data_IF_866640847967
#
_entry.id   IF_866640847967
#
_cell.length_a   1.000
_cell.length_b   1.000
_cell.length_c   1.000
_cell.angle_alpha   90.00
_cell.angle_beta   90.00
_cell.angle_gamma   90.00
#
_symmetry.space_group_name_H-M   'P 1'
#
loop_
_entity.id
_entity.type
_entity.pdbx_description
1 polymer ?
#
# COMPACT_ATOMS: atom_id res chain seq x y z
N UNK A 1 -25.64 -53.29 16.09
CA UNK A 1 -26.33 -51.92 15.61
C UNK A 1 -26.15 -50.60 16.43
N UNK A 2 -25.42 -50.91 17.75
CA UNK A 2 -24.81 -49.86 18.40
C UNK A 2 -23.34 -49.47 18.50
N UNK A 3 -22.93 -50.69 18.16
CA UNK A 3 -21.49 -50.25 17.31
C UNK A 3 -21.22 -49.34 16.41
N UNK A 4 -21.81 -49.78 15.45
CA UNK A 4 -21.90 -49.18 14.04
C UNK A 4 -22.15 -47.47 13.91
N UNK A 5 -22.99 -47.13 15.34
CA UNK A 5 -23.41 -45.51 15.38
C UNK A 5 -22.26 -44.99 16.37
N UNK A 6 -21.45 -45.80 17.38
CA UNK A 6 -20.30 -45.04 17.69
C UNK A 6 -19.86 -44.83 17.01
N UNK A 7 -18.74 -46.15 16.02
CA UNK A 7 -18.12 -45.58 15.09
C UNK A 7 -18.40 -44.76 14.15
N UNK A 8 -19.56 -44.13 13.46
CA UNK A 8 -20.03 -43.41 13.05
C UNK A 8 -19.44 -41.65 13.91
N UNK A 9 -19.93 -42.18 15.04
CA UNK A 9 -19.51 -40.65 15.44
C UNK A 9 -18.33 -40.33 15.92
N UNK A 10 -17.49 -41.56 16.06
CA UNK A 10 -16.00 -40.71 16.33
C UNK A 10 -15.20 -40.53 14.98
N UNK A 11 -15.79 -41.44 13.90
CA UNK A 11 -15.40 -40.67 12.36
C UNK A 11 -15.66 -38.90 12.21
N UNK A 12 -17.23 -38.78 12.69
CA UNK A 12 -17.57 -37.63 12.54
C UNK A 12 -17.11 -36.32 13.20
N UNK A 13 -16.36 -37.01 14.63
CA UNK A 13 -15.53 -35.88 15.29
C UNK A 13 -14.17 -36.16 15.17
N UNK A 14 -13.52 -36.92 14.60
CA UNK A 14 -12.35 -36.61 14.21
C UNK A 14 -12.26 -35.79 12.52
N UNK A 15 -13.30 -35.55 11.84
CA UNK A 15 -13.18 -35.07 10.83
C UNK A 15 -13.38 -33.40 10.65
N UNK A 16 -14.04 -33.22 11.99
CA UNK A 16 -14.17 -32.07 12.45
C UNK A 16 -13.52 -31.63 12.95
N UNK A 17 -11.89 -31.77 14.04
CA UNK A 17 -11.55 -31.03 14.32
C UNK A 17 -9.93 -30.33 13.44
N UNK A 18 -9.75 -31.36 12.09
CA UNK A 18 -8.77 -31.31 10.95
C UNK A 18 -9.48 -30.24 10.62
N UNK A 19 -10.73 -29.73 9.98
CA UNK A 19 -11.13 -28.43 9.56
C UNK A 19 -10.90 -27.43 9.96
N UNK A 20 -10.51 -27.17 11.15
CA UNK A 20 -10.13 -26.34 11.94
C UNK A 20 -8.65 -25.29 11.52
N UNK A 21 -7.58 -26.17 11.44
CA UNK A 21 -6.52 -25.51 11.38
C UNK A 21 -6.40 -25.01 10.37
N UNK A 22 -5.75 -23.29 10.43
CA UNK A 22 -5.96 -22.66 9.38
C UNK A 22 -4.42 -22.27 8.15
N UNK A 23 -3.89 -23.49 8.74
CA UNK A 23 -2.22 -23.44 8.00
C UNK A 23 -2.28 -24.21 7.19
N UNK A 24 -1.62 -24.62 6.63
CA UNK A 24 -1.36 -25.30 5.10
C UNK A 24 0.17 -25.65 5.45
N UNK A 25 0.47 -26.85 5.20
CA UNK A 25 1.88 -26.59 5.10
C UNK A 25 2.94 -27.39 3.53
N UNK A 26 3.49 -27.00 3.16
CA UNK A 26 3.67 -27.00 1.34
C UNK A 26 4.94 -27.01 1.52
N UNK A 27 5.54 -28.62 0.63
CA UNK A 27 7.10 -28.66 0.28
C UNK A 27 6.88 -28.24 -0.86
N UNK A 28 8.17 -27.01 -1.24
CA UNK A 28 7.98 -26.59 -2.35
C UNK A 28 9.10 -26.32 -2.87
N UNK A 29 9.63 -26.22 -4.38
CA UNK A 29 11.44 -26.14 -5.03
C UNK A 29 11.71 -24.44 -4.71
N UNK A 30 12.68 -24.10 -4.46
CA UNK A 30 13.23 -22.66 -4.31
C UNK A 30 13.41 -21.88 -5.71
N UNK A 31 12.66 -21.35 -6.35
CA UNK A 31 12.85 -20.83 -7.44
C UNK A 31 14.50 -20.51 -7.72
N UNK A 32 15.13 -20.54 -7.64
CA UNK A 32 16.78 -19.37 -7.43
C UNK A 32 17.73 -20.85 -7.24
N UNK A 33 17.33 -22.22 -5.69
CA UNK A 33 18.32 -22.75 -6.01
C UNK A 33 18.13 -24.17 -6.14
N UNK A 34 16.61 -24.09 -6.45
CA UNK A 34 16.15 -25.69 -6.46
C UNK A 34 16.27 -26.45 -5.76
N UNK A 35 16.31 -26.32 -3.87
CA UNK A 35 16.05 -26.79 -3.08
C UNK A 35 14.56 -27.21 -2.46
N UNK A 36 14.30 -28.29 -2.14
CA UNK A 36 13.14 -28.50 -1.52
C UNK A 36 13.03 -27.96 0.27
N UNK A 37 12.73 -27.64 0.64
CA UNK A 37 11.82 -27.15 1.88
C UNK A 37 10.50 -26.95 2.15
N UNK A 38 9.91 -26.70 3.29
CA UNK A 38 8.45 -26.37 3.95
C UNK A 38 8.38 -25.31 3.75
N UNK A 39 7.33 -25.04 3.49
CA UNK A 39 6.41 -23.45 3.36
C UNK A 39 4.95 -23.45 4.32
N UNK A 40 4.71 -22.64 4.80
CA UNK A 40 3.36 -22.31 5.40
C UNK A 40 2.30 -21.68 4.79
N UNK A 41 1.59 -21.27 4.51
CA UNK A 41 0.58 -20.55 4.11
C UNK A 41 -0.94 -20.81 4.72
N UNK A 42 -1.52 -19.89 4.69
CA UNK A 42 -3.25 -19.61 5.51
C UNK A 42 -4.01 -19.74 4.78
N UNK A 43 -5.27 -20.57 5.04
CA UNK A 43 -6.55 -20.79 4.18
C UNK A 43 -6.77 -19.60 3.96
N UNK A 44 -7.06 -19.36 2.67
CA UNK A 44 -7.36 -17.37 2.43
C UNK A 44 -8.62 -17.27 2.82
N UNK A 45 -9.56 -18.18 2.22
CA UNK A 45 -11.05 -18.28 2.77
C UNK A 45 -11.37 -18.12 4.05
N UNK A 46 -11.12 -18.08 4.74
CA UNK A 46 -11.14 -17.83 6.42
C UNK A 46 -10.94 -16.56 6.75
N UNK A 47 -10.42 -15.85 5.53
CA UNK A 47 -9.96 -14.20 5.96
C UNK A 47 -10.60 -13.54 5.07
N UNK A 48 -11.08 -12.29 5.42
CA UNK A 48 -11.85 -11.44 4.84
C UNK A 48 -11.46 -10.01 5.06
N UNK A 49 -11.27 -9.31 4.11
CA UNK A 49 -10.47 -8.43 4.36
C UNK A 49 -12.29 -7.02 4.01
N UNK A 50 -11.90 -6.24 4.60
CA UNK A 50 -13.28 -5.21 4.62
C UNK A 50 -12.72 -4.21 4.66
N UNK A 51 -13.65 -3.12 3.92
CA UNK A 51 -12.47 -1.52 4.10
C UNK A 51 -11.24 -1.18 3.47
N UNK A 52 -10.84 -0.49 3.35
CA UNK A 52 -9.43 0.16 2.99
C UNK A 52 -8.87 1.15 3.69
N UNK A 53 -7.94 1.46 3.47
CA UNK A 53 -7.20 3.48 4.45
C UNK A 53 -6.98 4.01 2.97
N UNK A 54 -6.24 5.33 3.88
CA UNK A 54 -6.05 5.75 2.07
C UNK A 54 -5.26 5.00 1.73
N UNK A 55 -4.25 4.51 1.41
CA UNK A 55 -3.24 3.85 1.22
C UNK A 55 -3.28 2.42 0.68
N UNK A 56 -5.23 1.66 0.55
CA UNK A 56 -5.24 0.31 0.01
C UNK A 56 -5.05 -0.41 1.58
N UNK A 57 -4.56 -0.30 2.88
CA UNK A 57 -4.28 -1.29 4.20
C UNK A 57 -5.52 -1.68 4.25
N UNK A 58 -6.06 -2.78 4.23
CA UNK A 58 -7.09 -3.12 4.66
C UNK A 58 -7.60 -2.71 6.54
N UNK A 59 -9.09 -2.11 6.40
CA UNK A 59 -9.20 -1.52 7.67
C UNK A 59 -9.44 -2.61 8.62
N UNK A 60 -9.70 -4.06 7.86
CA UNK A 60 -10.49 -4.75 8.77
C UNK A 60 -10.36 -6.27 8.23
N UNK A 61 -9.66 -7.54 9.10
CA UNK A 61 -9.78 -8.93 8.84
C UNK A 61 -10.77 -9.75 9.56
N UNK A 62 -11.54 -9.87 8.67
CA UNK A 62 -12.72 -10.79 9.31
C UNK A 62 -12.43 -12.17 9.49
N UNK A 63 -12.54 -12.53 10.58
CA UNK A 63 -12.06 -14.41 10.60
C UNK A 63 -13.32 -14.41 10.64
N UNK A 64 -13.31 -16.06 10.06
CA UNK A 64 -15.12 -16.68 9.68
C UNK A 64 -14.93 -17.75 11.08
N UNK A 65 -14.19 -17.77 11.60
CA UNK A 65 -14.04 -19.34 12.95
C UNK A 65 -13.70 -18.79 14.24
N UNK A 66 -13.91 -19.07 15.07
CA UNK A 66 -13.29 -18.76 16.58
C UNK A 66 -12.01 -19.37 16.67
N UNK A 67 -10.95 -18.63 17.42
CA UNK A 67 -9.72 -19.01 18.02
C UNK A 67 -8.86 -19.07 16.58
N UNK A 68 -9.28 -18.03 15.80
CA UNK A 68 -8.33 -17.07 14.48
C UNK A 68 -7.81 -15.38 15.47
N UNK A 69 -8.12 -15.53 16.41
CA UNK A 69 -8.34 -14.28 16.53
C UNK A 69 -6.77 -13.25 16.72
N UNK A 70 -5.88 -14.58 16.83
CA UNK A 70 -4.46 -13.84 17.31
C UNK A 70 -3.64 -14.38 16.08
N UNK A 71 -4.29 -14.67 14.88
CA UNK A 71 -3.79 -15.08 14.03
C UNK A 71 -4.15 -13.95 12.72
N UNK A 72 -2.39 -13.57 12.24
CA UNK A 72 -2.75 -12.24 11.55
C UNK A 72 -2.13 -12.83 10.33
N UNK A 73 -2.79 -12.43 9.00
CA UNK A 73 -2.83 -13.19 7.45
C UNK A 73 -1.33 -12.07 6.80
N UNK A 74 -1.07 -11.03 6.74
CA UNK A 74 -0.59 -9.91 6.63
C UNK A 74 1.19 -10.91 7.16
N UNK A 75 1.61 -11.64 8.01
CA UNK A 75 2.59 -12.24 8.78
C UNK A 75 2.88 -13.48 7.75
N UNK A 76 2.07 -13.83 7.33
CA UNK A 76 2.19 -15.41 6.01
C UNK A 76 2.33 -14.94 4.62
N UNK A 77 2.22 -13.68 4.43
CA UNK A 77 2.19 -13.19 2.98
C UNK A 77 3.78 -13.44 2.11
N UNK A 78 4.82 -13.51 3.00
CA UNK A 78 6.16 -13.63 2.54
C UNK A 78 6.43 -15.15 2.23
N UNK A 79 7.45 -16.08 1.44
CA UNK A 79 7.81 -16.97 1.80
C UNK A 79 9.41 -16.77 1.18
N UNK A 80 9.81 -17.67 2.10
CA UNK A 80 11.89 -17.63 2.05
C UNK A 80 12.23 -18.90 1.86
N UNK A 81 13.12 -18.76 1.39
CA UNK A 81 14.47 -20.00 1.03
C UNK A 81 14.97 -20.03 2.29
N UNK A 82 15.45 -20.70 3.34
CA UNK A 82 16.50 -21.39 4.39
C UNK A 82 17.76 -21.57 3.67
N UNK A 83 18.13 -21.65 2.21
CA UNK A 83 19.08 -22.25 1.63
C UNK A 83 20.25 -21.04 0.97
N UNK A 84 19.25 -20.34 0.64
CA UNK A 84 20.07 -19.06 -0.68
C UNK A 84 19.21 -17.81 -0.09
N UNK A 85 18.41 -17.18 1.18
CA UNK A 85 17.81 -16.55 1.36
C UNK A 85 16.53 -16.17 0.64
N UNK A 86 16.23 -16.40 -0.68
CA UNK A 86 15.77 -16.34 -1.52
C UNK A 86 14.16 -15.95 -1.13
N UNK A 87 13.51 -14.61 -1.10
CA UNK A 87 12.60 -14.01 -0.07
C UNK A 87 11.79 -13.46 -1.37
N UNK A 88 10.38 -13.69 -1.25
CA UNK A 88 9.63 -12.79 -2.23
C UNK A 88 8.00 -13.34 -1.84
N UNK A 89 6.65 -12.38 -2.30
CA UNK A 89 5.52 -13.43 -2.34
C UNK A 89 5.07 -14.37 -2.42
N UNK A 90 3.98 -14.92 -1.51
CA UNK A 90 4.18 -16.59 -2.07
C UNK A 90 3.58 -16.48 -3.55
N UNK A 91 3.00 -15.79 -4.36
CA UNK A 91 2.31 -16.03 -5.41
C UNK A 91 3.49 -15.65 -6.44
N UNK A 92 4.51 -15.11 -6.26
CA UNK A 92 6.04 -14.88 -6.94
C UNK A 92 6.96 -15.90 -6.90
N UNK A 93 6.53 -16.60 -5.75
CA UNK A 93 7.46 -18.03 -5.16
C UNK A 93 7.06 -19.01 -5.64
N UNK A 94 5.63 -19.57 -5.64
CA UNK A 94 4.98 -20.85 -6.08
C UNK A 94 4.59 -20.79 -7.98
N UNK A 95 4.98 -19.24 -8.63
CA UNK A 95 5.09 -18.66 -9.65
C UNK A 95 6.09 -17.84 -10.61
N UNK A 96 7.11 -18.08 -10.48
CA UNK A 96 8.02 -16.68 -11.19
C UNK A 96 7.97 -16.58 -12.27
N UNK A 97 7.43 -17.15 -13.14
CA UNK A 97 6.98 -16.52 -14.38
C UNK A 97 5.85 -16.15 -14.86
N UNK A 98 5.21 -16.18 -14.19
CA UNK A 98 3.29 -16.48 -14.35
C UNK A 98 2.97 -14.58 -14.66
N UNK A 99 3.52 -13.64 -13.26
CA UNK A 99 3.15 -12.14 -13.41
C UNK A 99 4.23 -11.40 -13.06
N UNK A 100 5.56 -12.32 -13.10
CA UNK A 100 6.72 -11.50 -12.45
C UNK A 100 8.45 -11.30 -13.66
N UNK A 101 8.23 -10.41 -14.38
CA UNK A 101 9.47 -10.05 -14.31
C UNK A 101 10.80 -10.77 -13.25
N UNK A 102 10.66 -11.18 -12.15
CA UNK A 102 11.66 -11.42 -11.43
C UNK A 102 12.21 -13.16 -12.02
N UNK A 103 13.64 -13.14 -13.24
CA UNK A 103 13.86 -13.84 -13.53
C UNK A 103 14.67 -15.13 -12.89
N UNK A 104 14.08 -16.15 -12.19
CA UNK A 104 15.22 -16.34 -10.61
C UNK A 104 16.94 -16.79 -11.39
N UNK A 105 16.68 -16.86 -12.33
CA UNK A 105 18.18 -17.35 -12.72
C UNK A 105 18.88 -16.39 -12.96
N UNK A 106 18.32 -15.20 -13.38
CA UNK A 106 18.99 -13.51 -12.89
C UNK A 106 19.39 -13.33 -11.46
N UNK A 107 18.19 -13.50 -11.21
CA UNK A 107 18.58 -13.39 -9.39
C UNK A 107 19.31 -13.02 -8.86
N UNK A 108 19.11 -14.87 -9.28
CA UNK A 108 20.60 -16.14 -8.39
C UNK A 108 22.11 -15.60 -8.70
N UNK A 109 22.22 -15.17 -10.37
CA UNK A 109 23.51 -14.83 -10.49
C UNK A 109 24.06 -13.06 -9.82
N UNK A 110 22.79 -12.56 -9.82
CA UNK A 110 23.21 -11.13 -9.31
C UNK A 110 23.72 -11.60 -7.85
N UNK A 111 22.68 -12.11 -6.68
CA UNK A 111 23.25 -12.38 -5.75
C UNK A 111 24.38 -12.85 -5.61
N UNK A 112 24.85 -14.00 -6.43
CA UNK A 112 26.23 -14.52 -6.05
C UNK A 112 27.04 -13.48 -6.31
N UNK A 113 27.20 -12.66 -7.42
CA UNK A 113 27.68 -11.68 -7.83
C UNK A 113 28.09 -10.42 -6.61
N UNK A 114 26.75 -9.91 -5.89
CA UNK A 114 26.46 -9.23 -5.11
C UNK A 114 27.87 -9.89 -3.83
N UNK A 115 27.90 -10.74 -3.29
CA UNK A 115 28.11 -11.74 -2.29
C UNK A 115 29.77 -11.41 -2.68
N UNK A 116 30.05 -12.07 -3.38
CA UNK A 116 31.72 -11.69 -3.80
C UNK A 116 32.47 -10.65 -3.62
N UNK A 117 31.55 -9.59 -4.01
CA UNK A 117 32.02 -8.07 -4.32
C UNK A 117 31.82 -7.52 -3.17
N UNK A 118 30.90 -7.81 -2.03
CA UNK A 118 30.46 -7.61 -0.61
C UNK A 118 30.52 -8.21 0.27
N UNK A 119 31.09 -8.33 0.95
CA UNK A 119 30.89 -9.19 2.24
C UNK A 119 29.59 -9.05 3.14
N UNK A 120 29.56 -7.78 3.08
CA UNK A 120 28.67 -6.91 4.24
C UNK A 120 27.34 -7.49 3.80
N UNK A 121 26.87 -7.86 2.44
CA UNK A 121 25.77 -8.27 2.23
C UNK A 121 25.56 -9.38 3.19
N UNK A 122 26.01 -10.05 3.46
CA UNK A 122 26.35 -11.69 4.44
C UNK A 122 25.29 -11.17 5.77
N UNK A 123 26.24 -10.50 6.51
CA UNK A 123 25.47 -9.51 7.85
C UNK A 123 24.53 -9.07 7.44
N UNK A 124 23.76 -8.47 6.57
CA UNK A 124 23.00 -8.16 6.24
C UNK A 124 21.87 -9.37 6.15
N UNK A 125 21.90 -10.35 5.31
CA UNK A 125 21.19 -11.56 5.30
C UNK A 125 21.05 -12.50 6.46
N UNK A 126 22.02 -12.60 6.73
CA UNK A 126 22.34 -13.19 8.41
C UNK A 126 21.47 -12.54 9.61
N UNK A 127 21.34 -10.75 9.53
CA UNK A 127 20.61 -10.26 10.40
C UNK A 127 19.01 -10.26 9.85
N UNK A 128 18.90 -10.07 8.54
CA UNK A 128 17.27 -10.04 8.65
C UNK A 128 16.32 -11.61 8.32
N UNK A 129 17.50 -12.84 8.31
CA UNK A 129 16.74 -13.83 8.43
C UNK A 129 16.36 -14.33 9.74
N UNK A 130 14.85 -14.98 9.86
CA UNK A 130 14.05 -14.98 10.74
C UNK A 130 14.12 -15.98 11.57
N UNK A 131 14.86 -16.31 12.82
CA UNK A 131 15.12 -17.43 13.25
C UNK A 131 14.51 -18.62 13.52
N UNK A 132 13.17 -18.54 13.53
CA UNK A 132 11.68 -19.31 13.49
C UNK A 132 10.92 -18.34 12.10
N UNK A 133 10.73 -20.09 11.76
CA UNK A 133 9.76 -19.90 10.48
C UNK A 133 8.40 -20.96 10.21
N UNK A 134 7.38 -21.08 10.89
CA UNK A 134 6.88 -21.92 11.57
C UNK A 134 5.34 -21.32 11.73
N UNK A 135 4.25 -21.23 12.03
CA UNK A 135 2.72 -21.08 12.40
C UNK A 135 3.19 -20.21 13.43
N UNK A 136 4.11 -19.89 14.51
CA UNK A 136 3.99 -18.80 15.14
C UNK A 136 4.82 -18.04 14.82
N UNK A 137 4.77 -17.18 13.33
CA UNK A 137 4.95 -15.89 12.77
C UNK A 137 4.63 -15.04 13.18
N UNK A 138 5.90 -14.03 13.87
CA UNK A 138 5.12 -12.55 14.68
C UNK A 138 5.43 -11.41 13.23
N UNK A 139 4.99 -10.27 13.98
CA UNK A 139 5.13 -9.34 13.29
C UNK A 139 6.82 -8.88 12.78
N UNK A 140 7.23 -9.00 13.63
CA UNK A 140 8.73 -9.01 13.57
C UNK A 140 9.67 -9.98 12.50
N UNK A 141 9.42 -10.98 12.75
CA UNK A 141 9.44 -12.14 11.49
C UNK A 141 9.23 -11.51 10.21
N UNK A 142 7.89 -11.09 10.13
CA UNK A 142 7.49 -10.33 8.84
C UNK A 142 7.88 -9.25 8.81
N UNK A 143 8.18 -8.40 9.56
CA UNK A 143 9.52 -7.12 9.06
C UNK A 143 10.78 -7.65 8.44
N UNK A 144 11.49 -8.29 9.29
CA UNK A 144 12.69 -8.97 8.99
C UNK A 144 12.30 -10.01 7.38
N UNK A 145 11.52 -10.13 6.98
CA UNK A 145 11.16 -11.04 5.65
C UNK A 145 11.13 -10.01 4.18
N UNK A 146 10.17 -8.76 4.98
CA UNK A 146 10.00 -7.99 3.78
C UNK A 146 11.13 -7.10 3.54
N UNK A 147 11.87 -6.86 4.68
CA UNK A 147 13.53 -6.08 5.03
C UNK A 147 14.02 -6.77 4.06
N UNK A 148 14.40 -8.18 4.52
CA UNK A 148 15.07 -8.96 3.41
C UNK A 148 14.87 -9.21 1.99
N UNK A 149 13.34 -9.39 1.40
CA UNK A 149 12.93 -9.05 0.34
C UNK A 149 13.38 -7.49 -0.76
N UNK A 150 13.15 -6.48 0.25
CA UNK A 150 13.57 -5.33 -0.22
C UNK A 150 14.86 -5.08 -0.50
N UNK A 151 15.73 -5.42 0.18
CA UNK A 151 17.33 -5.32 -0.01
C UNK A 151 17.60 -6.45 -1.35
N UNK A 152 17.50 -7.45 -1.05
CA UNK A 152 17.50 -8.60 -2.03
C UNK A 152 17.33 -7.80 -3.62
N UNK A 153 16.35 -7.16 -3.87
CA UNK A 153 15.73 -6.77 -5.27
C UNK A 153 16.64 -5.53 -5.15
N UNK A 154 16.92 -4.87 -4.41
CA UNK A 154 17.90 -3.32 -4.36
C UNK A 154 19.35 -3.83 -4.74
N UNK A 155 19.72 -5.16 -4.39
CA UNK A 155 20.70 -5.35 -5.11
C UNK A 155 20.83 -5.98 -6.35
N UNK A 156 19.90 -6.18 -6.95
CA UNK A 156 19.91 -6.27 -8.65
C UNK A 156 20.00 -5.48 -9.25
N UNK A 157 20.64 -4.50 -10.18
CA UNK A 157 20.46 -3.18 -11.00
C UNK A 157 19.01 -4.10 -12.53
N UNK A 158 18.88 -4.45 -12.89
CA UNK A 158 17.67 -5.21 -13.38
C UNK A 158 16.26 -4.60 -12.62
N UNK A 159 16.88 -5.00 -11.21
CA UNK A 159 15.06 -5.02 -10.23
C UNK A 159 15.43 -3.64 -9.98
N UNK A 160 16.16 -2.53 -9.89
CA UNK A 160 16.06 -1.18 -9.36
C UNK A 160 15.61 -0.64 -10.73
N UNK A 161 15.97 -0.52 -11.69
CA UNK A 161 15.88 -0.05 -13.12
C UNK A 161 14.62 -0.63 -14.25
N UNK A 162 14.65 -1.94 -14.13
CA UNK A 162 13.24 -2.20 -14.63
C UNK A 162 11.79 -2.87 -14.06
N UNK A 163 12.18 -3.36 -13.09
CA UNK A 163 10.89 -3.93 -12.62
C UNK A 163 10.98 -2.73 -10.73
N UNK A 164 11.25 -1.47 -10.66
CA UNK A 164 10.98 -1.40 -9.85
C UNK A 164 9.16 -1.52 -8.41
N UNK A 165 9.05 -1.60 -9.48
CA UNK A 165 6.99 -1.80 -8.69
C UNK A 165 7.15 -2.97 -7.32
N UNK A 166 7.81 -4.04 -7.48
CA UNK A 166 8.04 -5.11 -6.46
C UNK A 166 8.87 -4.40 -5.03
N UNK A 167 9.56 -3.84 -5.24
CA UNK A 167 10.26 -2.90 -4.27
C UNK A 167 9.25 -1.97 -3.73
N UNK A 168 8.64 -1.36 -4.46
CA UNK A 168 7.35 -0.37 -3.68
C UNK A 168 6.27 -1.00 -3.57
N UNK A 169 5.76 -2.02 -3.64
CA UNK A 169 4.74 -3.06 -3.32
C UNK A 169 5.12 -3.88 -1.55
N UNK A 170 6.19 -3.95 -1.86
CA UNK A 170 6.95 -4.59 -0.63
C UNK A 170 7.34 -3.28 0.40
N UNK A 171 7.63 -2.20 0.12
CA UNK A 171 7.83 -1.13 1.26
C UNK A 171 6.72 -0.98 1.55
N UNK A 172 5.64 -0.13 1.08
CA UNK A 172 4.11 -0.60 1.09
C UNK A 172 3.40 -1.04 2.12
N UNK A 173 3.50 -2.54 2.17
CA UNK A 173 3.23 -3.59 3.00
C UNK A 173 4.10 -3.83 4.00
N UNK A 174 5.75 -2.96 4.12
CA UNK A 174 5.91 -2.70 5.36
C UNK A 174 5.63 -1.62 6.36
N UNK A 175 5.26 -0.49 5.43
CA UNK A 175 4.59 0.61 6.07
C UNK A 175 3.46 0.00 6.85
N UNK A 176 2.52 -1.02 6.37
CA UNK A 176 1.46 -1.50 6.71
C UNK A 176 1.70 -2.29 8.07
N UNK A 177 2.95 -3.00 8.71
CA UNK A 177 3.62 -3.71 9.24
C UNK A 177 3.55 -2.65 10.50
N UNK A 178 4.60 -1.96 10.06
CA UNK A 178 4.62 -0.66 10.96
C UNK A 178 3.58 0.09 11.54
N UNK A 179 2.63 0.10 11.16
CA UNK A 179 1.70 1.08 11.68
C UNK A 179 0.51 -0.10 12.61
N UNK A 180 0.56 -1.41 12.30
CA UNK A 180 -0.16 -2.60 13.27
C UNK A 180 0.85 -2.59 14.43
N UNK A 181 2.16 -2.51 14.32
CA UNK A 181 2.87 -2.19 15.81
C UNK A 181 2.29 -1.19 16.03
N UNK A 182 2.55 0.17 15.96
CA UNK A 182 2.39 1.52 16.13
C UNK A 182 1.07 1.23 17.01
N UNK A 183 0.08 1.06 16.24
CA UNK A 183 -1.41 1.19 16.47
C UNK A 183 -1.83 -0.34 18.19
N UNK A 184 -1.34 -0.66 18.42
CA UNK A 184 -1.02 -2.14 19.26
C UNK A 184 -0.24 -1.96 20.49
N UNK A 185 -0.61 -1.84 21.34
CA UNK A 185 0.03 -1.40 22.50
C UNK A 185 1.23 -3.19 22.94
N UNK A 186 0.00 -4.06 22.61
CA UNK A 186 0.73 -5.47 22.60
C UNK A 186 1.89 -5.46 21.74
N UNK A 187 1.45 -5.15 20.54
CA UNK A 187 2.87 -5.50 19.61
C UNK A 187 4.05 -4.26 19.41
N UNK A 188 3.91 -3.26 20.07
CA UNK A 188 5.14 -2.61 20.38
C UNK A 188 5.74 -2.90 21.63
N UNK A 189 4.98 -3.31 22.75
CA UNK A 189 5.93 -3.79 23.93
C UNK A 189 6.74 -5.31 23.33
N UNK A 190 6.10 -6.16 22.71
CA UNK A 190 6.76 -7.37 22.13
C UNK A 190 7.60 -7.15 21.14
N UNK A 191 7.54 -6.26 20.22
CA UNK A 191 8.27 -6.05 18.75
C UNK A 191 8.86 -5.14 19.00
N UNK A 192 8.51 -3.60 19.56
CA UNK A 192 9.19 -2.33 18.83
C UNK A 192 10.70 -2.31 19.51
N UNK A 193 11.49 -2.56 20.41
CA UNK A 193 12.68 -2.85 20.63
C UNK A 193 13.42 -3.31 19.62
N UNK A 194 13.03 -4.76 19.35
CA UNK A 194 13.84 -5.46 18.46
C UNK A 194 13.90 -5.05 16.99
N UNK A 195 12.56 -4.77 16.81
CA UNK A 195 12.71 -3.75 15.45
C UNK A 195 13.49 -3.09 15.32
N UNK A 196 13.78 -1.79 16.66
CA UNK A 196 14.58 -0.99 16.59
C UNK A 196 16.16 -1.13 15.99
N UNK A 197 16.60 -1.94 17.45
CA UNK A 197 17.85 -2.64 16.99
C UNK A 197 17.95 -3.33 16.36
N UNK A 198 17.44 -4.06 15.34
CA UNK A 198 17.70 -4.49 13.71
C UNK A 198 17.62 -3.66 12.95
N UNK A 199 16.69 -3.15 12.86
CA UNK A 199 17.28 -1.53 12.08
C UNK A 199 18.52 -0.49 12.53
N UNK A 200 18.79 -0.68 13.54
CA UNK A 200 19.92 0.09 13.91
C UNK A 200 21.26 -0.64 13.62
N UNK A 201 21.32 -2.22 13.72
CA UNK A 201 22.43 -3.01 13.11
C UNK A 201 22.43 -2.90 12.01
N UNK A 202 21.90 -2.71 11.16
CA UNK A 202 21.30 -3.15 9.50
C UNK A 202 22.12 -2.13 9.05
N UNK A 203 21.38 -0.89 9.67
CA UNK A 203 22.41 0.43 8.88
C UNK A 203 23.73 0.61 8.27
N UNK A 204 24.32 0.10 9.42
CA UNK A 204 25.67 0.30 9.25
C UNK A 204 25.56 -0.52 7.58
N UNK A 205 25.39 -1.22 6.88
CA UNK A 205 25.69 -2.04 5.83
C UNK A 205 24.04 -1.75 5.03
N UNK A 206 23.39 -0.71 5.00
CA UNK A 206 22.12 -0.43 4.17
C UNK A 206 21.61 1.09 4.94
N UNK A 207 22.35 1.41 4.44
CA UNK A 207 22.08 3.30 5.32
C UNK A 207 20.45 4.02 4.88
N UNK A 208 20.05 3.23 3.75
CA UNK A 208 18.51 3.24 2.89
C UNK A 208 17.66 2.45 3.79
N UNK A 209 17.59 1.67 4.70
CA UNK A 209 16.26 0.79 5.64
C UNK A 209 15.72 1.46 6.02
N UNK A 210 13.93 1.03 5.58
CA UNK A 210 13.22 1.95 6.07
C UNK A 210 13.14 1.69 7.89
N UNK A 211 12.87 2.07 8.51
CA UNK A 211 12.71 2.04 10.51
C UNK A 211 11.42 1.94 10.67
N UNK A 212 10.36 2.41 9.99
CA UNK A 212 9.20 2.90 10.64
C UNK A 212 8.28 3.49 9.30
N UNK A 213 7.21 3.61 9.59
CA UNK A 213 5.93 3.61 8.46
C UNK A 213 6.38 5.16 7.80
N UNK A 214 6.41 5.97 8.09
CA UNK A 214 6.61 6.85 7.36
C UNK A 214 8.44 6.64 6.36
N UNK A 215 9.33 5.94 6.15
CA UNK A 215 10.53 5.73 6.18
C UNK A 215 10.10 4.94 4.90
N UNK A 216 9.41 4.25 5.16
CA UNK A 216 8.85 2.97 4.21
C UNK A 216 7.70 2.95 3.36
N UNK A 217 6.72 3.95 3.75
CA UNK A 217 6.12 4.74 2.30
C UNK A 217 6.68 5.84 1.54
N UNK A 218 7.60 6.49 2.35
CA UNK A 218 8.76 7.14 1.03
C UNK A 218 8.88 6.40 0.17
N UNK A 219 10.06 5.53 0.64
CA UNK A 219 10.56 4.14 0.14
C UNK A 219 9.81 3.56 -1.02
N UNK A 220 8.43 3.40 -0.94
CA UNK A 220 6.94 3.04 -1.90
C UNK A 220 7.22 3.70 -2.34
N UNK A 221 6.61 5.50 -2.42
CA UNK A 221 6.61 6.20 -3.46
C UNK A 221 7.72 5.90 -4.13
N UNK A 222 9.42 6.10 -3.83
CA UNK A 222 10.30 6.22 -4.69
C UNK A 222 10.61 5.38 -5.97
N UNK A 223 10.11 3.93 -5.46
CA UNK A 223 10.59 3.14 -6.32
C UNK A 223 8.71 2.73 -7.52
N UNK A 224 7.65 3.44 -6.70
CA UNK A 224 6.65 3.47 -7.41
C UNK A 224 6.70 4.70 -8.43
N UNK A 225 7.22 5.67 -8.68
CA UNK A 225 7.39 6.89 -9.67
C UNK A 225 9.02 6.56 -10.03
N UNK A 226 9.79 5.82 -10.29
CA UNK A 226 10.78 5.00 -11.05
C UNK A 226 9.93 4.07 -11.44
N UNK A 227 8.70 3.32 -11.63
CA UNK A 227 7.93 2.46 -11.99
C UNK A 227 7.56 3.09 -13.13
N UNK A 228 7.03 4.42 -13.03
CA UNK A 228 5.91 5.42 -13.75
C UNK A 228 7.21 5.95 -14.75
N UNK A 229 8.57 6.12 -14.68
CA UNK A 229 9.79 6.20 -15.31
C UNK A 229 10.14 5.21 -16.51
N UNK A 230 9.22 4.25 -16.19
CA UNK A 230 10.20 2.87 -16.46
C UNK A 230 9.80 2.43 -17.73
N UNK A 231 9.43 2.90 -19.31
CA UNK A 231 8.72 2.91 -20.18
C UNK A 231 8.33 1.39 -20.24
N UNK A 232 8.92 0.04 -20.13
CA UNK A 232 8.30 -1.12 -20.28
C UNK A 232 7.61 -1.67 -19.29
N UNK A 233 7.27 -1.16 -18.11
CA UNK A 233 6.76 -1.60 -17.02
C UNK A 233 5.36 -1.47 -16.38
N UNK A 234 4.61 -0.12 -17.09
CA UNK A 234 3.58 -0.26 -16.98
C UNK A 234 2.86 -0.60 -18.59
N UNK A 235 1.63 -1.90 -18.62
CA UNK A 235 1.09 -2.27 -19.62
C UNK A 235 0.00 -1.49 -20.03
N UNK A 236 -0.67 -0.90 -19.28
CA UNK A 236 -1.87 -0.04 -20.07
C UNK A 236 -2.12 1.25 -19.23
N UNK A 237 -2.78 1.99 -19.78
CA UNK A 237 -3.72 3.39 -19.22
C UNK A 237 -4.03 3.20 -18.24
N UNK A 238 -4.26 2.24 -17.46
CA UNK A 238 -5.56 1.66 -16.59
C UNK A 238 -4.51 1.29 -15.39
N UNK A 239 -3.45 0.53 -16.13
CA UNK A 239 -2.30 0.23 -14.68
C UNK A 239 -1.34 1.60 -14.29
N UNK A 240 -1.53 2.58 -15.06
CA UNK A 240 -0.65 3.57 -15.01
C UNK A 240 -1.93 5.00 -13.93
N UNK A 241 -2.70 4.87 -14.48
CA UNK A 241 -4.25 5.65 -13.46
C UNK A 241 -3.93 4.70 -12.37
N UNK A 242 -3.91 3.22 -12.05
CA UNK A 242 -4.27 2.89 -10.72
C UNK A 242 -2.69 3.27 -9.61
N UNK A 243 -1.55 3.08 -10.39
CA UNK A 243 -0.66 3.43 -9.58
C UNK A 243 -0.30 4.66 -9.43
N UNK A 244 -0.69 5.49 -10.26
CA UNK A 244 -0.44 7.06 -10.17
C UNK A 244 -1.43 7.59 -8.59
N UNK A 245 -3.21 7.08 -8.93
CA UNK A 245 -3.88 7.23 -7.78
C UNK A 245 -2.81 6.88 -6.68
N UNK A 246 -2.46 5.52 -6.08
CA UNK A 246 -1.92 4.92 -5.26
C UNK A 246 -0.99 5.63 -4.58
N UNK A 247 0.20 6.65 -5.35
CA UNK A 247 1.30 7.34 -4.99
C UNK A 247 0.58 8.73 -4.50
N UNK A 248 -0.86 8.87 -5.45
CA UNK A 248 -1.42 10.46 -4.46
C UNK A 248 -2.43 10.26 -3.05
N UNK A 249 -3.01 8.81 -2.90
CA UNK A 249 -3.50 8.47 -1.78
C UNK A 249 -2.02 8.12 -0.57
N UNK A 250 -0.37 7.72 -1.22
CA UNK A 250 0.23 7.15 0.01
C UNK A 250 0.71 9.12 0.30
N UNK A 251 0.60 9.88 -0.83
CA UNK A 251 1.03 11.13 0.03
C UNK A 251 -0.23 11.70 0.77
N UNK A 252 -1.38 11.32 0.28
CA UNK A 252 -2.45 12.16 1.20
C UNK A 252 -2.22 11.39 2.47
N UNK A 253 -2.14 10.42 2.88
CA UNK A 253 -1.48 9.32 4.19
C UNK A 253 -0.47 9.93 4.90
N UNK A 254 0.70 10.74 4.18
CA UNK A 254 1.47 11.43 4.42
C UNK A 254 1.42 13.29 4.96
N UNK A 255 0.42 13.64 4.46
CA UNK A 255 -0.26 14.90 4.85
C UNK A 255 0.38 15.98 4.14
N UNK A 256 0.69 15.24 2.63
CA UNK A 256 1.41 15.79 1.90
C UNK A 256 0.47 16.30 0.49
N UNK A 257 -0.72 17.59 0.81
CA UNK A 257 -1.96 17.81 0.25
C UNK A 257 -1.39 18.71 -1.43
N UNK A 258 -0.21 18.83 -1.64
CA UNK A 258 0.05 19.19 -2.54
C UNK A 258 0.70 18.23 -3.69
N UNK A 259 1.49 17.54 -3.17
CA UNK A 259 1.99 16.45 -3.96
C UNK A 259 0.70 15.48 -4.78
N UNK A 260 -0.38 15.04 -3.18
CA UNK A 260 -1.43 14.63 -3.61
C UNK A 260 -1.97 14.80 -5.10
N UNK A 261 -2.11 16.26 -5.08
CA UNK A 261 -2.90 16.42 -5.84
C UNK A 261 -2.51 16.99 -7.63
N UNK A 262 -0.95 16.75 -7.58
CA UNK A 262 0.14 16.95 -8.78
C UNK A 262 -0.27 15.37 -9.05
N UNK A 263 -0.58 14.03 -8.39
CA UNK A 263 -0.67 12.85 -8.87
C UNK A 263 -2.17 12.58 -9.55
N UNK A 264 -2.91 13.45 -8.77
CA UNK A 264 -4.54 13.21 -9.43
C UNK A 264 -4.49 14.11 -10.54
N UNK A 265 -3.93 14.86 -10.79
CA UNK A 265 -4.13 16.03 -12.05
C UNK A 265 -3.22 15.01 -13.63
N UNK A 266 -2.15 14.28 -12.80
CA UNK A 266 -1.28 13.47 -13.84
C UNK A 266 -2.44 12.27 -13.98
N UNK A 267 -3.04 11.57 -13.20
CA UNK A 267 -4.30 10.61 -13.46
C UNK A 267 -5.49 11.23 -14.60
N UNK A 268 -5.62 12.22 -14.43
CA UNK A 268 -6.98 12.86 -15.24
C UNK A 268 -6.45 13.24 -16.63
N UNK A 269 -4.90 13.82 -16.55
CA UNK A 269 -4.22 13.96 -18.05
C UNK A 269 -4.21 12.51 -18.72
N UNK A 270 -3.83 11.33 -18.10
CA UNK A 270 -3.97 9.91 -18.94
C UNK A 270 -5.48 9.86 -19.26
N UNK A 271 -6.44 9.73 -18.54
CA UNK A 271 -8.22 9.50 -18.73
C UNK A 271 -8.11 10.04 -19.88
N UNK A 272 -7.55 11.54 -20.16
CA UNK A 272 -8.06 12.25 -21.13
C UNK A 272 -7.32 12.09 -21.95
N UNK A 273 -6.37 11.54 -22.08
CA UNK A 273 -5.11 10.86 -23.53
C UNK A 273 -6.14 9.74 -24.17
N UNK A 274 -5.76 8.87 -23.05
CA UNK A 274 -6.79 7.34 -23.80
C UNK A 274 -8.42 7.38 -24.16
N UNK A 275 -9.22 8.95 -23.60
CA UNK A 275 -10.87 8.95 -24.26
C UNK A 275 -10.24 9.78 -25.89
N UNK A 276 -9.29 10.45 -25.75
CA UNK A 276 -8.93 11.18 -27.30
C UNK A 276 -8.81 9.49 -28.18
N UNK A 277 -7.85 8.66 -27.63
CA UNK A 277 -7.25 7.34 -28.30
C UNK A 277 -8.90 6.77 -28.79
N UNK A 278 -9.71 6.95 -27.83
CA UNK A 278 -10.90 6.02 -27.56
C UNK A 278 -11.80 6.71 -29.06
N UNK A 279 -11.92 7.94 -28.65
CA UNK A 279 -12.80 8.89 -29.84
C UNK A 279 -11.81 8.52 -31.43
N UNK A 280 -10.91 8.58 -31.36
CA UNK A 280 -10.24 8.42 -32.92
C UNK A 280 -10.31 7.17 -33.27
N UNK A 281 -10.34 6.08 -32.48
CA UNK A 281 -10.52 4.39 -32.79
C UNK A 281 -11.83 4.16 -33.40
N UNK A 282 -12.83 5.68 -33.04
CA UNK A 282 -14.43 4.93 -33.13
C UNK A 282 -14.21 5.85 -34.39
N UNK A 283 -13.57 6.73 -35.05
CA UNK A 283 -13.50 7.34 -36.57
C UNK A 283 -12.92 6.39 -37.03
N UNK A 284 -12.59 5.58 -37.15
CA UNK A 284 -11.72 4.71 -37.98
C UNK A 284 -12.74 3.71 -39.38
N UNK A 285 -12.14 3.61 -40.45
CA UNK A 285 -13.38 3.03 -41.34
C UNK A 285 -13.16 1.56 -41.03
N UNK A 286 -14.69 0.91 -41.40
CA UNK A 286 -15.13 -0.05 -40.71
C UNK A 286 -14.05 -1.20 -41.48
N UNK A 287 -13.43 -0.97 -42.44
CA UNK A 287 -12.60 -1.72 -43.51
C UNK A 287 -11.05 -1.54 -42.87
N UNK A 288 -10.58 -1.25 -42.07
CA UNK A 288 -9.16 -0.75 -41.52
C UNK A 288 -8.53 -1.61 -40.62
N UNK A 289 -8.01 -2.56 -41.07
CA UNK A 289 -7.77 -3.64 -40.47
C UNK A 289 -6.80 -3.12 -39.24
N UNK A 290 -6.80 -2.09 -38.51
CA UNK A 290 -6.22 -1.26 -37.30
C UNK A 290 -7.44 -0.84 -36.37
N UNK A 291 -9.10 -0.74 -36.61
CA UNK A 291 -9.82 -0.73 -36.20
C UNK A 291 -9.97 -1.50 -35.09
N UNK A 292 -10.21 -1.50 -33.80
CA UNK A 292 -10.48 -2.08 -32.80
C UNK A 292 -11.79 -3.03 -33.04
N UNK A 293 -12.18 -4.39 -32.52
CA UNK A 293 -13.15 -5.02 -32.47
C UNK A 293 -14.38 -4.01 -31.72
N UNK A 294 -15.61 -4.77 -31.75
CA UNK A 294 -16.53 -4.02 -31.14
C UNK A 294 -16.34 -4.56 -29.51
N UNK A 295 -16.08 -5.29 -29.45
CA UNK A 295 -15.45 -6.24 -27.72
C UNK A 295 -14.62 -5.21 -27.55
N UNK A 296 -13.76 -4.74 -28.09
CA UNK A 296 -11.95 -4.21 -27.66
C UNK A 296 -12.55 -2.94 -27.08
N UNK A 297 -13.64 -2.37 -28.08
CA UNK A 297 -14.34 -0.73 -28.03
C UNK A 297 -14.89 -0.72 -26.69
N UNK A 298 -15.57 -1.92 -26.16
CA UNK A 298 -16.02 -1.77 -25.40
C UNK A 298 -15.83 -2.31 -24.02
N UNK A 299 -14.68 -2.79 -24.21
CA UNK A 299 -13.57 -3.02 -22.85
C UNK A 299 -13.19 -1.31 -22.39
N UNK A 300 -12.53 -0.94 -23.72
CA UNK A 300 -11.80 0.29 -23.41
C UNK A 300 -13.06 1.29 -22.78
N UNK A 301 -14.25 1.55 -23.26
CA UNK A 301 -14.92 2.51 -23.16
C UNK A 301 -15.16 2.22 -21.29
N UNK A 302 -15.51 0.31 -21.18
CA UNK A 302 -15.82 0.16 -19.76
C UNK A 302 -14.12 0.82 -18.31
N UNK A 303 -13.20 0.64 -19.25
CA UNK A 303 -12.04 0.89 -18.55
C UNK A 303 -12.07 2.31 -18.24
N UNK A 304 -12.47 3.33 -19.32
CA UNK A 304 -12.62 4.93 -19.06
C UNK A 304 -13.59 5.11 -17.85
N UNK A 305 -14.73 4.69 -17.86
CA UNK A 305 -15.49 4.95 -17.02
C UNK A 305 -14.97 4.61 -15.27
N UNK A 306 -13.98 3.12 -15.53
CA UNK A 306 -13.37 2.77 -14.20
C UNK A 306 -12.57 3.78 -13.67
N UNK A 307 -11.59 4.30 -14.65
CA UNK A 307 -10.98 4.97 -14.13
C UNK A 307 -11.44 6.24 -13.76
N UNK A 308 -12.10 6.72 -14.67
CA UNK A 308 -12.91 7.87 -14.22
C UNK A 308 -13.27 8.05 -12.66
N UNK A 309 -14.11 6.98 -12.19
CA UNK A 309 -14.71 6.17 -10.85
C UNK A 309 -13.95 6.85 -10.24
N UNK A 310 -12.32 6.17 -10.12
CA UNK A 310 -11.55 6.14 -9.55
C UNK A 310 -10.33 7.42 -9.12
N UNK A 311 -10.39 8.54 -9.65
CA UNK A 311 -10.41 9.99 -10.22
C UNK A 311 -11.27 10.77 -9.14
N UNK A 312 -12.22 10.25 -9.33
CA UNK A 312 -13.50 11.15 -8.88
C UNK A 312 -13.48 10.49 -6.93
N UNK A 313 -13.17 9.23 -6.81
CA UNK A 313 -13.22 8.69 -5.36
C UNK A 313 -12.45 9.33 -4.60
N UNK A 314 -10.94 9.30 -5.36
CA UNK A 314 -9.44 9.92 -4.81
C UNK A 314 -10.14 11.65 -4.45
N UNK A 315 -10.22 12.19 -5.53
CA UNK A 315 -10.62 13.55 -5.21
C UNK A 315 -11.91 14.03 -4.15
N UNK A 316 -12.84 13.32 -4.16
CA UNK A 316 -14.04 13.12 -3.00
C UNK A 316 -12.98 12.86 -1.68
N UNK A 317 -12.63 12.41 -1.69
CA UNK A 317 -11.43 12.29 -0.23
C UNK A 317 -10.60 13.04 0.05
N UNK A 318 -9.89 13.69 -1.53
CA UNK A 318 -9.27 15.12 -1.01
C UNK A 318 -10.32 16.10 -0.59
N UNK A 319 -11.25 16.34 -1.06
CA UNK A 319 -12.05 17.59 -0.55
C UNK A 319 -12.70 17.37 0.81
N UNK A 320 -12.41 15.82 0.98
CA UNK A 320 -13.38 15.69 2.53
C UNK A 320 -12.05 15.89 3.48
N UNK A 321 -10.72 15.84 3.58
CA UNK A 321 -9.75 16.02 4.11
C UNK A 321 -9.58 17.57 4.09
N UNK A 322 -10.14 18.01 2.98
CA UNK A 322 -9.56 19.64 3.05
C UNK A 322 -10.99 20.51 3.46
N UNK A 323 -11.95 20.25 3.93
CA UNK A 323 -12.82 20.48 4.31
C UNK A 323 -13.12 20.16 6.01
N UNK A 324 -12.51 19.35 6.36
CA UNK A 324 -12.35 18.88 7.50
C UNK A 324 -11.33 19.90 7.90
N UNK A 325 -9.75 19.67 7.31
CA UNK A 325 -9.25 20.98 8.05
C UNK A 325 -9.74 22.60 8.07
N UNK A 326 -10.37 22.63 7.40
CA UNK A 326 -10.93 23.89 7.25
C UNK A 326 -11.98 24.09 8.36
N UNK A 327 -12.52 23.66 8.52
CA UNK A 327 -13.71 23.28 10.11
C UNK A 327 -13.23 23.56 11.48
N UNK A 328 -11.42 22.54 11.30
CA UNK A 328 -11.01 23.13 12.41
C UNK A 328 -9.88 23.91 12.89
N UNK A 329 -10.03 25.03 11.35
CA UNK A 329 -9.45 26.17 11.66
C UNK A 329 -10.57 27.35 11.91
N UNK A 330 -11.66 26.46 11.37
CA UNK A 330 -13.26 27.67 12.02
C UNK A 330 -12.72 27.33 13.03
N UNK A 331 -13.28 26.37 13.84
CA UNK A 331 -13.16 25.40 15.41
C UNK A 331 -12.08 26.54 16.07
N UNK A 332 -11.09 26.56 15.74
CA UNK A 332 -9.90 27.10 16.47
C UNK A 332 -9.75 28.99 16.45
N UNK A 333 -10.54 29.55 15.19
CA UNK A 333 -10.82 31.04 15.48
C UNK A 333 -12.21 31.26 15.98
N UNK A 334 -12.77 30.33 16.18
CA UNK A 334 -14.13 30.62 17.18
C UNK A 334 -13.84 30.43 18.62
N UNK A 335 -12.94 29.70 18.97
CA UNK A 335 -12.69 29.42 20.95
C UNK A 335 -11.73 30.80 20.68
N UNK A 336 -10.28 31.42 19.84
CA UNK A 336 -9.75 32.21 20.02
C UNK A 336 -10.82 33.58 19.82
N UNK A 337 -11.75 33.82 19.41
CA UNK A 337 -12.12 35.01 19.82
C UNK A 337 -13.17 34.42 20.92
N UNK A 338 -13.76 33.76 21.63
CA UNK A 338 -14.67 33.43 22.59
C UNK A 338 -13.53 33.73 23.97
N UNK A 339 -12.45 33.39 23.31
CA UNK A 339 -11.01 33.70 24.75
C UNK A 339 -10.59 35.10 25.12
N UNK A 340 -10.83 35.74 23.98
CA UNK A 340 -10.63 37.30 23.85
C UNK A 340 -11.71 38.18 24.33
N UNK A 341 -13.06 37.46 24.22
CA UNK A 341 -14.14 38.41 24.89
C UNK A 341 -14.19 39.46 23.65
N UNK A 342 -13.77 39.46 22.51
CA UNK A 342 -13.91 40.81 21.56
C UNK A 342 -15.23 40.04 20.42
N UNK A 343 -16.42 41.58 20.43
CA UNK A 343 -17.49 41.33 19.65
C UNK A 343 -17.75 41.95 18.59
N UNK A 344 -16.81 43.19 18.16
CA UNK A 344 -17.09 43.70 17.12
C UNK A 344 -16.24 43.07 16.15
N UNK A 345 -17.06 43.14 14.69
CA UNK A 345 -16.70 42.18 13.39
C UNK A 345 -15.29 42.84 12.97
N UNK A 346 -14.73 44.18 13.43
CA UNK A 346 -13.72 44.79 12.62
C UNK A 346 -12.35 44.28 13.80
N UNK A 347 -12.47 44.20 15.09
CA UNK A 347 -11.88 43.77 16.22
C UNK A 347 -11.52 42.07 16.17
N UNK A 348 -12.58 41.27 15.64
CA UNK A 348 -12.48 40.04 15.43
C UNK A 348 -12.02 39.57 14.42
N UNK A 349 -12.18 40.33 13.27
CA UNK A 349 -10.93 40.54 12.09
C UNK A 349 -9.49 40.20 12.08
N UNK A 350 -9.24 41.61 13.02
CA UNK A 350 -8.03 42.23 13.38
C UNK A 350 -7.66 41.37 14.17
N UNK A 351 -7.97 40.93 15.28
CA UNK A 351 -7.49 39.41 16.41
C UNK A 351 -7.08 38.21 15.19
N UNK A 352 -7.96 37.99 14.53
CA UNK A 352 -7.42 36.77 13.78
C UNK A 352 -6.54 37.18 12.03
N UNK A 353 -6.26 37.92 12.11
CA UNK A 353 -5.05 38.58 11.04
C UNK A 353 -4.26 38.58 12.21
N UNK A 354 -4.23 39.08 13.04
CA UNK A 354 -2.74 39.05 14.21
C UNK A 354 -2.36 37.58 14.87
N UNK A 355 -3.37 36.39 14.67
CA UNK A 355 -2.79 35.31 14.58
C UNK A 355 -2.93 34.32 13.48
N UNK A 356 -2.40 35.19 12.70
CA UNK A 356 -2.23 34.42 11.22
C UNK A 356 -3.38 33.55 10.37
N UNK A 357 -4.72 33.76 10.73
CA UNK A 357 -5.83 33.15 10.68
C UNK A 357 -6.04 33.34 8.99
N UNK A 358 -6.09 32.14 8.15
CA UNK A 358 -6.36 32.81 6.61
C UNK A 358 -7.20 33.67 6.65
N UNK A 359 -7.70 34.06 5.65
CA UNK A 359 -8.37 35.44 5.07
C UNK A 359 -9.43 34.65 4.49
N UNK A 360 -9.71 33.29 4.01
CA UNK A 360 -10.50 32.24 3.69
C UNK A 360 -11.75 32.24 5.30
N UNK A 361 -10.94 31.68 5.98
CA UNK A 361 -11.15 31.36 7.74
C UNK A 361 -11.96 32.56 8.08
N UNK A 362 -11.38 33.63 8.14
CA UNK A 362 -11.63 34.95 9.00
C UNK A 362 -12.98 35.28 8.36
N UNK A 363 -12.95 35.08 7.02
CA UNK A 363 -14.30 35.68 6.23
C UNK A 363 -15.51 34.85 6.73
N UNK A 364 -15.20 33.13 6.76
CA UNK A 364 -16.37 32.40 7.32
C UNK A 364 -16.91 33.16 8.57
N UNK A 365 -16.23 33.42 9.43
CA UNK A 365 -16.06 33.17 11.23
C UNK A 365 -16.12 34.75 11.35
N UNK A 366 -15.90 36.20 10.51
CA UNK A 366 -16.69 37.62 10.38
C UNK A 366 -16.80 38.47 9.41
N UNK A 367 -18.14 37.69 8.77
CA UNK A 367 -18.37 38.00 7.57
C UNK A 367 -18.49 39.99 7.68
N UNK A 368 -17.74 40.32 6.10
CA UNK A 368 -17.76 42.08 6.01
C UNK A 368 -19.10 42.08 5.88
N UNK A 369 -20.12 43.14 6.19
CA UNK A 369 -20.85 43.57 6.26
C UNK A 369 -21.36 43.76 4.90
N UNK A 370 -21.81 43.23 4.12
CA UNK A 370 -22.47 43.21 2.82
C UNK A 370 -22.99 44.97 2.41
N UNK A 371 -21.74 45.34 1.70
CA UNK A 371 -22.14 47.27 1.42
C UNK A 371 -23.54 47.04 0.86
N UNK A 372 -24.43 47.35 1.31
CA UNK A 372 -26.11 47.76 0.72
C UNK A 372 -25.34 48.44 -0.29
N UNK A 373 -25.57 47.58 -1.62
CA UNK A 373 -25.01 48.54 -2.94
C UNK A 373 -26.00 49.74 -2.82
N UNK A 374 -25.80 50.71 -3.79
CA UNK A 374 -26.11 52.11 -4.08
C UNK A 374 -27.66 51.76 -4.72
N UNK A 375 -27.86 50.61 -5.36
CA UNK A 375 -29.18 50.14 -5.61
C UNK A 375 -30.52 50.18 -4.65
N UNK A 376 -30.40 50.70 -3.55
CA UNK A 376 -31.66 50.31 -2.53
C UNK A 376 -32.02 51.88 -2.61
N UNK A 377 -31.88 53.08 -3.05
CA UNK A 377 -32.22 54.22 -3.20
C UNK A 377 -32.83 54.65 -4.10
N UNK A 378 -33.14 53.02 -4.97
CA UNK A 378 -34.36 53.44 -6.15
C UNK A 378 -35.40 52.72 -5.94
N UNK A 379 -36.03 52.76 -4.62
CA UNK A 379 -37.43 52.09 -4.01
C UNK A 379 -37.73 53.00 -3.31
#
# INVERSE_FOLDING_TARGET
>A
MKEKEKEKKTKKSKNKSESQNPFIRANVLCPVCGMEHEQIKLKSRLFVEQGRDLDLKPLTILRKKPGLQNIHPEVFFMWHCPFCYFTTARSEYEDPLKDTAIRPEKLKKAIIISYKNDPSIKKVFDLLTPSEYDEKMTHYNAVQLYLLAIYQLQLVDYFLNKEPINIGRYALRLAWLFRDIEASEKLQKDHAAEIQFLVQTVRDNWPEIPGDEESALRMAIEFYEKTLTATKTIQSDQAEVDLVLLISRIFLKLNEMADARKYLERAREVVRHFEENLKKARRIQDDDPKKPTIGEMSQMSADARKMKRYIEEVQGIMDDIRQDSMDDEISRAKECIEKAGVKKVDAIRKLLKDKNFQEKIINKVAPQPKKKGLFGFFK
#
